data_IF_483823322974
#
_entry.id   IF_483823322974
#
_cell.length_a   1.000
_cell.length_b   1.000
_cell.length_c   1.000
_cell.angle_alpha   90.00
_cell.angle_beta   90.00
_cell.angle_gamma   90.00
#
_symmetry.space_group_name_H-M   'P 1'
#
loop_
_entity.id
_entity.type
_entity.pdbx_description
1 polymer ?
#
# COMPACT_ATOMS: atom_id res chain seq x y z
N UNK A 1 -13.57 8.28 20.84
CA UNK A 1 -13.73 9.07 19.38
C UNK A 1 -12.39 9.72 19.60
N UNK A 2 -10.96 9.32 19.10
CA UNK A 2 -9.79 9.75 19.28
C UNK A 2 -9.60 10.72 18.35
N UNK A 3 -9.48 12.23 18.74
CA UNK A 3 -9.10 13.10 17.95
C UNK A 3 -8.21 13.67 17.54
N UNK A 4 -7.44 12.94 16.25
CA UNK A 4 -6.42 13.48 15.70
C UNK A 4 -6.29 15.06 15.63
N UNK A 5 -5.56 15.85 16.41
CA UNK A 5 -5.33 17.19 16.48
C UNK A 5 -4.24 17.63 15.49
N UNK A 6 -3.34 16.47 14.93
CA UNK A 6 -2.76 17.34 13.81
C UNK A 6 -3.66 16.80 12.46
N UNK A 7 -4.39 15.88 12.28
CA UNK A 7 -5.14 15.86 11.14
C UNK A 7 -5.96 17.24 11.20
N UNK A 8 -6.28 17.23 12.46
CA UNK A 8 -7.57 19.34 12.19
C UNK A 8 -6.47 20.49 11.83
N UNK A 9 -5.49 20.51 12.46
CA UNK A 9 -4.32 21.57 11.44
C UNK A 9 -4.05 21.40 10.77
N UNK A 10 -3.71 20.36 10.05
CA UNK A 10 -3.62 20.28 8.58
C UNK A 10 -4.53 20.61 7.85
N UNK A 11 -5.79 20.39 8.17
CA UNK A 11 -6.80 21.16 7.59
C UNK A 11 -7.43 22.10 7.51
N UNK A 12 -6.32 22.97 7.45
CA UNK A 12 -5.95 24.63 7.58
C UNK A 12 -5.63 25.13 6.59
N UNK A 13 -6.15 26.39 6.02
CA UNK A 13 -6.31 27.40 4.70
C UNK A 13 -4.93 27.30 4.01
N UNK A 14 -3.82 27.66 5.00
CA UNK A 14 -2.52 27.37 4.79
C UNK A 14 -1.52 25.85 4.47
N UNK A 15 -2.54 25.10 4.79
CA UNK A 15 -1.64 23.75 4.24
C UNK A 15 -2.68 23.20 3.31
N UNK A 16 -3.67 23.89 2.57
CA UNK A 16 -4.63 23.32 1.60
C UNK A 16 -3.72 23.12 0.34
N UNK A 17 -2.86 24.45 -0.21
CA UNK A 17 -2.06 24.71 -1.43
C UNK A 17 -0.72 23.63 -1.49
N UNK A 18 -0.93 22.73 0.10
CA UNK A 18 0.28 21.43 -0.66
C UNK A 18 -0.57 20.22 -0.90
N UNK A 19 -0.10 19.60 -2.20
CA UNK A 19 -0.88 18.42 -2.32
C UNK A 19 -1.37 18.71 -3.74
N UNK A 20 -1.96 17.43 -4.09
CA UNK A 20 -2.79 17.44 -5.37
C UNK A 20 -4.17 18.23 -5.41
N UNK A 21 -4.42 19.24 -6.25
CA UNK A 21 -5.88 19.32 -6.89
C UNK A 21 -6.56 18.73 -7.63
N UNK A 22 -7.27 18.03 -7.45
CA UNK A 22 -8.96 17.24 -7.98
C UNK A 22 -9.80 18.38 -8.20
N UNK A 23 -10.41 18.90 -9.16
CA UNK A 23 -11.53 20.09 -9.34
C UNK A 23 -12.53 19.45 -8.49
N UNK A 24 -12.84 18.64 -7.32
CA UNK A 24 -14.20 17.92 -6.57
C UNK A 24 -13.57 17.64 -5.28
N UNK A 25 -11.93 17.43 -5.18
CA UNK A 25 -11.68 17.50 -3.99
C UNK A 25 -10.92 18.25 -3.15
N UNK A 26 -10.96 18.00 -1.98
CA UNK A 26 -9.63 19.13 -1.30
C UNK A 26 -8.52 18.01 -1.31
N UNK A 27 -7.61 18.98 -1.70
CA UNK A 27 -6.20 18.57 -1.72
C UNK A 27 -5.66 17.86 -0.65
N UNK A 28 -5.28 16.15 -0.73
CA UNK A 28 -5.28 15.81 -0.35
C UNK A 28 -3.76 15.07 0.02
N UNK A 29 -3.05 15.61 0.66
CA UNK A 29 -1.26 15.28 1.31
C UNK A 29 -1.14 14.55 2.40
N UNK A 30 -2.27 14.12 2.70
CA UNK A 30 -1.89 12.86 4.06
C UNK A 30 -2.63 11.89 4.38
N UNK A 31 -2.01 10.46 4.67
CA UNK A 31 -2.87 9.88 5.03
C UNK A 31 -2.42 9.08 6.26
N UNK A 32 -3.24 8.44 6.59
CA UNK A 32 -2.73 7.53 7.92
C UNK A 32 -4.06 6.81 8.31
N UNK A 33 -3.24 5.90 8.86
CA UNK A 33 -3.95 4.55 9.77
C UNK A 33 -3.16 4.19 10.35
N UNK A 34 -3.22 4.47 12.08
CA UNK A 34 -2.57 3.93 13.08
C UNK A 34 -1.38 4.91 13.43
N UNK A 35 -0.25 4.15 13.34
CA UNK A 35 1.00 4.40 13.30
C UNK A 35 1.85 4.94 12.10
N UNK A 36 1.17 4.26 10.78
CA UNK A 36 1.63 4.32 9.51
C UNK A 36 0.64 5.79 9.02
N UNK A 37 2.26 6.56 8.47
CA UNK A 37 1.51 7.75 8.18
C UNK A 37 2.22 7.98 6.76
N UNK A 38 1.73 8.73 5.78
CA UNK A 38 2.30 8.33 4.29
C UNK A 38 1.73 10.47 3.77
N UNK A 39 3.03 11.07 3.59
CA UNK A 39 2.60 12.47 2.99
C UNK A 39 3.07 12.72 1.55
N UNK A 40 1.63 13.19 0.94
CA UNK A 40 2.28 13.13 -0.77
C UNK A 40 1.94 14.49 -1.27
N UNK A 41 3.17 15.15 -1.77
CA UNK A 41 2.90 16.21 -2.22
C UNK A 41 3.73 16.50 -3.41
N UNK A 42 3.54 18.07 -4.04
CA UNK A 42 4.24 17.99 -5.40
C UNK A 42 5.30 18.72 -5.17
N UNK A 43 5.73 19.29 -4.36
CA UNK A 43 6.76 19.52 -4.11
C UNK A 43 7.81 19.06 -3.28
N UNK A 44 9.33 18.95 -2.99
CA UNK A 44 9.67 18.37 -1.81
C UNK A 44 10.16 19.25 -0.48
N UNK A 45 10.18 20.67 -0.89
CA UNK A 45 10.01 21.73 0.29
C UNK A 45 8.71 21.77 0.26
N UNK A 46 7.67 21.50 0.47
CA UNK A 46 6.15 21.57 0.53
C UNK A 46 6.25 19.71 1.81
N UNK A 47 6.58 19.20 1.09
CA UNK A 47 7.22 17.64 2.11
C UNK A 47 7.45 17.44 3.39
N UNK A 48 8.99 18.73 3.01
CA UNK A 48 9.70 18.57 4.15
C UNK A 48 8.95 19.82 5.62
N UNK A 49 8.36 20.86 5.15
CA UNK A 49 7.71 21.70 5.50
C UNK A 49 6.52 20.72 6.69
N UNK A 50 6.00 20.00 5.80
CA UNK A 50 4.64 18.97 6.61
C UNK A 50 5.70 18.28 7.47
N UNK A 51 6.43 17.46 7.10
CA UNK A 51 7.37 16.89 8.12
C UNK A 51 7.71 17.03 9.09
N UNK A 52 8.16 18.33 8.69
CA UNK A 52 8.80 19.04 10.47
C UNK A 52 7.37 19.34 11.11
N UNK A 53 6.61 19.79 10.73
CA UNK A 53 5.23 20.20 11.72
C UNK A 53 4.39 18.74 12.27
N UNK A 54 5.35 18.12 11.25
CA UNK A 54 4.53 16.37 12.01
C UNK A 54 5.49 15.82 12.74
N UNK A 55 7.00 16.26 13.27
CA UNK A 55 7.70 16.04 13.96
C UNK A 55 7.31 16.97 14.90
N UNK A 56 7.17 17.89 14.85
CA UNK A 56 6.89 18.87 16.00
C UNK A 56 5.72 18.31 17.03
N UNK A 57 4.69 17.53 16.25
CA UNK A 57 3.25 17.46 16.79
C UNK A 57 4.01 15.85 17.61
N UNK A 58 4.77 15.35 16.74
CA UNK A 58 5.19 13.66 17.89
C UNK A 58 5.75 14.38 18.77
N UNK A 59 6.88 15.53 18.96
CA UNK A 59 7.39 15.43 19.92
C UNK A 59 6.39 16.17 21.34
N UNK A 60 5.96 17.17 20.97
CA UNK A 60 4.64 17.91 21.59
C UNK A 60 4.10 16.48 22.49
N UNK A 61 3.42 15.32 22.45
CA UNK A 61 2.61 14.34 21.76
C UNK A 61 3.49 12.58 22.87
N UNK A 62 4.78 13.27 22.58
CA UNK A 62 6.27 12.45 23.86
C UNK A 62 6.13 10.60 22.86
N UNK A 63 5.93 11.05 21.20
CA UNK A 63 5.97 10.37 20.50
C UNK A 63 7.57 10.70 19.41
N UNK A 64 7.98 9.38 19.46
CA UNK A 64 9.30 9.23 18.72
C UNK A 64 9.44 8.68 17.29
N UNK A 65 9.35 9.47 16.27
CA UNK A 65 9.52 8.99 14.97
C UNK A 65 10.83 8.30 14.62
N UNK A 66 10.37 7.06 14.44
CA UNK A 66 11.92 5.67 13.51
C UNK A 66 11.88 6.14 12.49
N UNK A 67 12.92 6.74 12.10
CA UNK A 67 13.36 7.33 10.32
C UNK A 67 14.06 5.99 10.10
N UNK A 68 14.61 4.84 10.54
CA UNK A 68 14.77 3.43 10.17
C UNK A 68 13.47 2.70 9.70
N UNK A 69 12.59 2.95 10.14
CA UNK A 69 11.41 2.33 9.47
C UNK A 69 10.62 3.45 8.36
N UNK A 70 10.73 4.82 8.36
CA UNK A 70 10.89 5.61 6.89
C UNK A 70 11.09 5.53 6.03
N UNK A 71 10.13 5.35 4.48
CA UNK A 71 11.04 5.75 3.28
C UNK A 71 10.27 6.57 2.43
N UNK A 72 11.22 7.58 1.59
CA UNK A 72 11.02 8.22 0.32
C UNK A 72 11.15 7.82 -0.71
N UNK A 73 10.17 8.06 -1.75
CA UNK A 73 10.09 7.91 -2.95
C UNK A 73 9.50 9.31 -3.95
N UNK A 74 10.16 9.72 -4.95
CA UNK A 74 9.64 10.89 -5.38
C UNK A 74 9.96 10.38 -6.86
N UNK A 75 8.63 10.89 -7.85
CA UNK A 75 8.71 10.76 -8.86
C UNK A 75 8.34 12.25 -9.78
N UNK A 76 9.55 12.80 -10.70
CA UNK A 76 9.26 14.02 -11.36
C UNK A 76 8.73 14.05 -12.65
N UNK A 77 7.85 14.52 -13.34
CA UNK A 77 8.43 15.19 -15.02
C UNK A 77 9.24 15.51 -15.45
N UNK A 78 10.12 14.86 -16.10
CA UNK A 78 10.91 15.85 -16.89
C UNK A 78 10.57 15.61 -18.47
N UNK A 79 10.63 16.68 -19.40
CA UNK A 79 10.41 17.16 -20.77
C UNK A 79 9.41 16.00 -21.69
N UNK A 80 10.33 14.98 -21.32
CA UNK A 80 9.50 13.92 -22.29
C UNK A 80 9.16 12.57 -21.36
N UNK A 81 9.66 12.94 -20.39
CA UNK A 81 9.35 11.27 -19.49
C UNK A 81 9.17 11.39 -18.12
N UNK A 82 8.82 11.20 -17.57
CA UNK A 82 8.34 10.93 -15.98
C UNK A 82 10.32 9.89 -15.69
N UNK A 83 10.40 10.19 -14.70
CA UNK A 83 11.98 9.96 -14.18
C UNK A 83 11.24 9.53 -12.19
N UNK A 84 11.82 8.63 -12.06
CA UNK A 84 12.68 8.15 -10.26
C UNK A 84 13.33 9.21 -9.57
N UNK A 85 13.39 9.82 -9.29
CA UNK A 85 14.66 10.63 -8.09
C UNK A 85 14.00 9.96 -6.87
N UNK A 86 15.32 10.78 -5.77
CA UNK A 86 15.75 10.15 -4.55
C UNK A 86 15.47 11.73 -3.77
N UNK A 87 14.60 11.85 -3.23
CA UNK A 87 14.66 12.98 -2.20
C UNK A 87 15.49 13.11 -0.99
N UNK A 88 15.65 14.03 -0.92
CA UNK A 88 16.44 14.23 0.18
C UNK A 88 15.91 14.84 1.38
N UNK A 89 14.71 14.26 2.13
CA UNK A 89 14.09 14.71 3.58
C UNK A 89 14.41 14.33 4.71
N UNK A 90 14.46 15.17 5.89
CA UNK A 90 14.91 15.18 7.09
C UNK A 90 13.87 15.11 7.85
N UNK A 91 14.11 14.18 8.91
CA UNK A 91 13.53 14.27 10.14
C UNK A 91 14.15 14.35 11.46
N UNK A 92 13.84 14.92 12.58
CA UNK A 92 15.09 15.53 13.40
C UNK A 92 16.40 15.38 13.54
N UNK A 93 16.75 16.21 11.94
CA UNK A 93 18.07 16.03 11.23
C UNK A 93 18.86 14.74 10.78
N UNK A 94 17.66 13.84 10.82
CA UNK A 94 18.53 12.04 10.53
C UNK A 94 17.94 12.47 8.78
N UNK A 95 18.31 11.35 7.43
CA UNK A 95 18.08 11.54 6.77
C UNK A 95 17.15 10.42 6.59
N UNK A 96 15.79 10.65 5.99
CA UNK A 96 15.30 9.32 5.45
C UNK A 96 15.63 8.50 4.63
N UNK A 97 15.44 6.89 4.62
CA UNK A 97 16.12 5.72 3.81
C UNK A 97 15.04 6.10 2.64
N UNK A 98 16.03 5.52 1.24
CA UNK A 98 15.39 6.46 0.20
C UNK A 98 15.08 5.15 -1.04
N UNK A 99 14.03 4.90 -1.24
CA UNK A 99 13.50 3.85 -2.09
C UNK A 99 14.29 3.59 -3.26
N UNK A 100 15.66 2.58 -3.68
CA UNK A 100 16.30 2.72 -4.78
C UNK A 100 15.68 2.96 -6.44
N UNK A 101 16.40 3.26 -7.05
CA UNK A 101 15.77 3.58 -8.54
C UNK A 101 14.94 2.51 -9.21
N UNK A 102 13.97 2.02 -9.91
CA UNK A 102 13.54 0.51 -9.89
C UNK A 102 12.94 -0.20 -8.99
N UNK A 103 13.01 -0.06 -8.01
CA UNK A 103 12.34 -0.47 -6.59
C UNK A 103 11.15 -0.20 -6.05
N UNK A 104 10.14 -1.10 -5.34
CA UNK A 104 8.89 -1.12 -4.87
C UNK A 104 8.96 -1.03 -3.53
N UNK A 105 8.14 0.10 -2.76
CA UNK A 105 7.41 -0.06 -1.47
C UNK A 105 6.21 -0.37 -1.29
N UNK A 106 6.08 -0.93 -0.30
CA UNK A 106 4.36 -1.40 0.34
C UNK A 106 4.49 -0.17 1.26
N UNK A 107 2.69 -0.37 1.42
CA UNK A 107 2.08 0.68 2.09
C UNK A 107 0.48 0.41 2.49
N UNK A 108 0.12 -0.25 3.52
CA UNK A 108 -0.74 -0.90 4.32
C UNK A 108 -0.75 -2.05 3.13
N UNK A 109 -0.11 -2.95 2.64
CA UNK A 109 -0.66 -4.13 2.08
C UNK A 109 -0.52 -3.52 0.40
N UNK A 110 -0.15 -1.96 0.49
CA UNK A 110 -0.44 -2.57 -1.54
C UNK A 110 0.93 -2.01 -1.76
N UNK A 111 1.42 -2.42 -2.58
CA UNK A 111 3.08 -1.98 -3.63
C UNK A 111 2.70 -1.01 -4.28
N UNK A 112 3.97 -0.54 -4.35
CA UNK A 112 3.66 1.22 -4.77
C UNK A 112 5.01 0.79 -5.87
N UNK A 113 5.75 1.02 -7.25
CA UNK A 113 6.69 0.76 -8.06
C UNK A 113 6.61 2.29 -9.24
N UNK A 114 7.30 2.53 -9.66
CA UNK A 114 7.45 3.73 -10.69
C UNK A 114 6.54 3.59 -12.01
N UNK A 115 6.33 2.78 -12.18
CA UNK A 115 5.48 2.26 -13.04
C UNK A 115 3.48 2.20 -12.53
N UNK A 116 3.52 2.40 -11.33
CA UNK A 116 2.44 2.06 -10.44
C UNK A 116 2.28 0.78 -11.02
N UNK A 117 2.80 -0.58 -11.60
CA UNK A 117 2.16 -1.47 -11.82
C UNK A 117 1.33 -2.18 -10.34
N UNK A 118 0.85 -3.68 -10.47
CA UNK A 118 0.14 -4.48 -9.94
C UNK A 118 0.82 -5.57 -9.81
N UNK A 119 2.14 -5.90 -10.31
CA UNK A 119 2.65 -7.25 -11.28
C UNK A 119 3.30 -7.92 -9.87
N UNK A 120 3.55 -7.10 -9.07
CA UNK A 120 4.37 -7.72 -7.50
C UNK A 120 2.71 -8.40 -6.84
N UNK A 121 1.75 -7.64 -7.11
CA UNK A 121 0.36 -8.11 -6.14
C UNK A 121 0.10 -9.53 -6.54
N UNK A 122 0.08 -9.34 -8.21
CA UNK A 122 -0.67 -10.72 -8.77
C UNK A 122 0.30 -11.65 -8.55
N UNK A 123 1.13 -11.48 -8.35
CA UNK A 123 2.48 -12.68 -8.14
C UNK A 123 2.62 -13.32 -6.57
N UNK A 124 2.21 -12.22 -5.99
CA UNK A 124 2.23 -12.53 -4.70
C UNK A 124 0.55 -13.20 -4.06
N UNK A 125 -0.25 -12.50 -4.64
CA UNK A 125 -1.94 -13.34 -4.85
C UNK A 125 -1.84 -14.87 -5.02
N UNK A 126 -0.99 -15.14 -6.48
CA UNK A 126 -0.80 -16.18 -7.09
C UNK A 126 -0.16 -17.48 -6.58
N UNK A 127 0.89 -16.90 -5.73
CA UNK A 127 1.89 -17.73 -4.76
C UNK A 127 0.91 -18.14 -3.59
N UNK A 128 0.65 -17.12 -2.66
CA UNK A 128 -0.61 -17.35 -1.74
C UNK A 128 -1.70 -18.05 -2.09
N UNK A 129 -2.47 -18.28 -3.03
CA UNK A 129 -3.44 -18.68 -3.60
C UNK A 129 -3.18 -20.59 -3.81
N UNK A 130 -1.50 -20.65 -4.37
CA UNK A 130 -1.00 -22.10 -4.52
C UNK A 130 -0.78 -22.67 -2.89
N UNK A 131 -0.32 -21.78 -2.14
CA UNK A 131 0.42 -22.27 -1.11
C UNK A 131 -1.25 -23.21 -0.44
N UNK A 132 -2.00 -22.15 -0.12
CA UNK A 132 -3.54 -22.35 0.38
C UNK A 132 -3.73 -23.74 -0.32
N UNK A 133 -4.52 -23.54 -1.50
CA UNK A 133 -4.86 -24.72 -2.29
C UNK A 133 -3.72 -26.05 -1.91
N UNK A 134 -2.60 -26.00 -2.09
CA UNK A 134 -2.01 -27.11 -1.86
C UNK A 134 -1.68 -27.72 -0.85
N UNK A 135 -2.31 -26.71 0.33
CA UNK A 135 -2.16 -27.04 2.26
C UNK A 135 -3.21 -27.71 2.01
N UNK A 136 -4.40 -27.30 1.71
CA UNK A 136 -5.86 -27.98 1.81
C UNK A 136 -5.75 -29.52 0.86
N UNK A 137 -4.74 -29.54 0.10
CA UNK A 137 -5.41 -30.86 -1.15
C UNK A 137 -4.19 -31.31 -0.85
N UNK A 138 -3.19 -31.56 0.54
CA UNK A 138 -2.12 -32.19 1.31
C UNK A 138 -2.70 -32.89 2.29
N UNK A 139 -3.98 -32.64 2.79
CA UNK A 139 -4.66 -33.31 3.90
C UNK A 139 -5.54 -33.95 3.75
N UNK A 140 -5.73 -35.13 4.28
CA UNK A 140 -7.05 -36.32 4.09
C UNK A 140 -7.98 -36.16 4.85
N UNK A 141 -8.36 -34.89 4.12
CA UNK A 141 -10.19 -34.17 4.37
C UNK A 141 -11.13 -34.90 3.25
N UNK A 142 -12.19 -34.50 3.53
CA UNK A 142 -13.20 -35.50 2.90
C UNK A 142 -13.59 -34.16 1.95
N UNK A 143 -13.81 -34.61 0.38
CA UNK A 143 -14.12 -33.27 -0.57
C UNK A 143 -15.09 -32.23 0.13
N UNK A 144 -15.97 -32.72 0.55
CA UNK A 144 -16.62 -31.45 1.69
C UNK A 144 -16.28 -30.73 2.41
N UNK A 145 -15.43 -31.41 3.20
CA UNK A 145 -14.84 -30.24 3.90
C UNK A 145 -13.60 -29.65 3.37
N UNK A 146 -12.95 -29.98 2.06
CA UNK A 146 -11.98 -28.92 1.71
C UNK A 146 -12.61 -28.13 0.96
N UNK A 147 -13.79 -28.23 0.06
CA UNK A 147 -14.44 -26.82 -0.52
C UNK A 147 -15.38 -25.96 0.22
N UNK A 148 -15.44 -26.51 1.68
CA UNK A 148 -15.97 -25.53 3.17
C UNK A 148 -14.58 -24.67 3.15
N UNK A 149 -13.19 -25.07 3.55
CA UNK A 149 -12.00 -24.71 3.86
C UNK A 149 -12.20 -23.57 3.02
N UNK A 150 -11.83 -23.94 1.54
CA UNK A 150 -12.02 -22.64 0.31
C UNK A 150 -13.16 -21.47 0.33
N UNK A 151 -13.92 -22.01 1.07
CA UNK A 151 -15.27 -20.82 0.78
C UNK A 151 -15.10 -19.96 2.09
N UNK A 152 -14.43 -20.56 3.38
CA UNK A 152 -14.29 -19.55 4.41
C UNK A 152 -13.25 -19.01 4.74
N UNK A 153 -12.11 -19.84 4.11
CA UNK A 153 -10.92 -19.41 5.07
C UNK A 153 -9.99 -18.86 3.46
N UNK A 154 -10.00 -19.55 2.66
CA UNK A 154 -9.18 -19.54 1.18
C UNK A 154 -9.65 -18.24 0.88
N UNK A 155 -10.80 -17.84 0.44
CA UNK A 155 -11.74 -16.65 0.09
C UNK A 155 -11.54 -15.65 0.97
N UNK A 156 -11.34 -15.58 2.20
CA UNK A 156 -11.86 -14.50 3.19
C UNK A 156 -9.70 -14.07 3.28
N UNK A 157 -8.71 -14.92 3.15
CA UNK A 157 -7.06 -13.87 2.77
C UNK A 157 -7.52 -13.80 1.41
N UNK A 158 -7.96 -13.98 0.13
CA UNK A 158 -7.80 -13.40 -1.19
C UNK A 158 -9.01 -12.13 -1.10
N UNK A 159 -9.71 -11.76 0.40
CA UNK A 159 -10.50 -10.86 -0.48
C UNK A 159 -9.38 -9.11 0.18
N UNK A 160 -9.20 -9.35 0.79
CA UNK A 160 -7.78 -8.22 0.89
C UNK A 160 -7.14 -8.13 0.26
N UNK A 161 -6.49 -8.98 -0.92
CA UNK A 161 -5.84 -8.88 -2.25
C UNK A 161 -6.76 -7.98 -2.94
N UNK A 162 -7.76 -8.16 -3.00
CA UNK A 162 -8.69 -7.52 -4.06
C UNK A 162 -9.67 -6.16 -3.39
N UNK A 163 -8.82 -5.89 -2.16
CA UNK A 163 -9.78 -4.31 -1.21
C UNK A 163 -8.35 -4.15 -2.29
N UNK A 164 -7.24 -4.14 -1.64
CA UNK A 164 -6.11 -2.71 -1.81
C UNK A 164 -5.19 -2.86 -3.04
N UNK A 165 -5.59 -3.46 -4.28
CA UNK A 165 -5.32 -3.75 -5.50
C UNK A 165 -6.11 -3.34 -6.69
N UNK A 166 -5.91 -3.13 -7.97
CA UNK A 166 -6.84 -2.96 -9.17
C UNK A 166 -6.16 -4.24 -9.90
N UNK A 167 -7.09 -5.01 -9.96
CA UNK A 167 -7.53 -6.28 -10.74
C UNK A 167 -8.13 -5.64 -11.57
N UNK A 168 -7.81 -6.42 -12.81
CA UNK A 168 -8.43 -7.05 -14.27
C UNK A 168 -9.65 -7.65 -14.02
N UNK A 169 -10.70 -8.46 -14.29
CA UNK A 169 -11.54 -9.01 -14.54
C UNK A 169 -11.06 -10.40 -15.12
N UNK A 170 -10.77 -9.96 -16.33
CA UNK A 170 -9.98 -10.96 -17.72
C UNK A 170 -8.99 -11.54 -16.84
N UNK A 171 -7.63 -10.92 -16.03
CA UNK A 171 -7.10 -11.39 -15.18
C UNK A 171 -7.03 -12.19 -14.02
N UNK A 172 -8.19 -12.20 -13.18
CA UNK A 172 -8.38 -12.78 -12.02
C UNK A 172 -9.57 -13.89 -12.40
N UNK A 173 -9.81 -14.29 -13.75
CA UNK A 173 -10.65 -15.11 -14.25
C UNK A 173 -9.96 -16.26 -14.79
N UNK A 174 -8.73 -15.29 -15.50
CA UNK A 174 -8.09 -16.25 -16.32
C UNK A 174 -6.82 -17.17 -15.56
N UNK A 175 -6.53 -16.23 -14.23
CA UNK A 175 -5.04 -16.86 -13.32
C UNK A 175 -6.03 -17.11 -11.59
N UNK A 176 -6.69 -16.63 -11.16
CA UNK A 176 -6.76 -17.13 -10.36
C UNK A 176 -8.38 -18.19 -10.08
N UNK A 177 -9.28 -18.07 -11.02
CA UNK A 177 -10.33 -19.34 -11.15
C UNK A 177 -9.57 -20.59 -11.67
N UNK A 178 -8.88 -20.18 -13.03
CA UNK A 178 -8.13 -21.06 -13.04
C UNK A 178 -7.27 -21.98 -12.17
N UNK A 179 -6.81 -21.82 -11.32
CA UNK A 179 -6.14 -22.40 -10.39
C UNK A 179 -6.95 -22.95 -9.17
N UNK A 180 -7.75 -21.73 -9.14
CA UNK A 180 -9.04 -22.91 -7.85
C UNK A 180 -9.67 -23.85 -8.71
N UNK A 181 -10.29 -23.90 -9.57
CA UNK A 181 -10.81 -24.90 -10.25
C UNK A 181 -10.28 -26.18 -10.76
N UNK A 182 -8.59 -25.98 -10.87
CA UNK A 182 -8.13 -27.28 -11.20
C UNK A 182 -8.14 -27.84 -9.94
N UNK A 183 -7.73 -27.44 -8.95
CA UNK A 183 -7.55 -28.38 -6.97
C UNK A 183 -9.36 -28.80 -6.91
N UNK A 184 -10.52 -27.63 -7.27
CA UNK A 184 -11.80 -28.07 -7.27
C UNK A 184 -12.21 -29.42 -7.65
N UNK A 185 -11.88 -29.78 -8.98
CA UNK A 185 -12.07 -30.73 -9.99
C UNK A 185 -11.25 -31.69 -9.89
N UNK A 186 -10.30 -31.44 -8.64
CA UNK A 186 -9.19 -32.86 -8.49
C UNK A 186 -9.59 -33.71 -7.10
N UNK A 187 -10.60 -32.55 -6.13
CA UNK A 187 -11.29 -33.23 -4.81
C UNK A 187 -12.81 -33.38 -5.28
N UNK A 188 -13.34 -33.15 -6.74
CA UNK A 188 -14.76 -33.82 -6.63
C UNK A 188 -14.54 -35.40 -7.80
N UNK A 189 -13.61 -35.27 -8.52
CA UNK A 189 -13.17 -36.47 -9.37
C UNK A 189 -12.51 -37.45 -8.76
#
# INVERSE_FOLDING_TARGET
MCFNTFIQHIKAEKYRQFGFFFKLLNPIHWFQFADDAAVITGQESENQHLLNRFSFWCQWSDMIIRVDKCSTFGIKKAITKSVQYLPKLLISNQLIPKITIGESFQYLGRYFDFHMSNDNHKTELTTLLNELMSDIDSKPLHPKTKLLLYSRYVLSKLAWHFTVATLSKTWVTENIDSIANKYIRRWLE
#
